data_IF_328898399254
#
_entry.id   IF_328898399254
#
_cell.length_a   1.000
_cell.length_b   1.000
_cell.length_c   1.000
_cell.angle_alpha   90.00
_cell.angle_beta   90.00
_cell.angle_gamma   90.00
#
_symmetry.space_group_name_H-M   'P 1'
#
loop_
_entity.id
_entity.type
_entity.pdbx_description
1 polymer ?
#
# COMPACT_ATOMS: atom_id res chain seq x y z
N UNK A 1 50.25 1.85 -41.14
CA UNK A 1 49.64 0.64 -40.21
C UNK A 1 50.00 0.40 -38.89
N UNK A 2 49.38 0.88 -37.91
CA UNK A 2 49.27 0.62 -36.63
C UNK A 2 49.44 2.31 -35.86
N UNK A 3 47.99 2.63 -35.27
CA UNK A 3 48.08 3.91 -34.22
C UNK A 3 46.17 3.87 -34.14
N UNK A 4 45.64 2.54 -33.47
CA UNK A 4 44.12 3.05 -33.14
C UNK A 4 44.20 1.61 -31.88
N UNK A 5 44.98 1.83 -30.77
CA UNK A 5 44.79 0.98 -29.84
C UNK A 5 44.43 1.47 -28.48
N UNK A 6 45.35 2.81 -28.23
CA UNK A 6 45.41 3.71 -27.06
C UNK A 6 44.17 4.30 -26.24
N UNK A 7 43.11 4.68 -27.03
CA UNK A 7 42.09 5.67 -26.61
C UNK A 7 41.25 4.71 -25.82
N UNK A 8 41.04 3.85 -25.46
CA UNK A 8 39.87 3.12 -24.80
C UNK A 8 39.94 2.69 -23.71
N UNK A 9 41.44 2.05 -23.22
CA UNK A 9 41.82 1.83 -22.45
C UNK A 9 41.73 3.53 -20.94
N UNK A 10 41.91 4.52 -21.46
CA UNK A 10 42.02 5.73 -20.87
C UNK A 10 40.54 5.94 -20.29
N UNK A 11 39.34 5.62 -21.20
CA UNK A 11 38.31 5.98 -20.70
C UNK A 11 37.58 4.56 -19.54
N UNK A 12 37.81 3.97 -19.41
CA UNK A 12 37.38 2.85 -18.60
C UNK A 12 38.22 2.81 -17.16
N UNK A 13 39.19 3.94 -17.11
CA UNK A 13 39.61 4.25 -15.69
C UNK A 13 38.75 5.79 -15.12
N UNK A 14 38.43 6.18 -15.75
CA UNK A 14 37.70 7.35 -15.46
C UNK A 14 36.52 7.23 -15.08
N UNK A 15 35.95 5.91 -14.75
CA UNK A 15 34.86 5.46 -13.92
C UNK A 15 34.74 5.89 -12.60
N UNK A 16 36.08 5.36 -12.16
CA UNK A 16 37.01 5.18 -10.80
C UNK A 16 36.81 5.67 -9.76
N UNK A 17 37.09 7.42 -10.48
CA UNK A 17 37.79 8.04 -9.34
C UNK A 17 36.78 9.20 -8.99
N UNK A 18 35.38 9.50 -9.30
CA UNK A 18 34.79 9.76 -8.26
C UNK A 18 34.55 9.50 -7.22
N UNK A 19 35.02 9.18 -6.65
CA UNK A 19 35.04 9.18 -4.66
C UNK A 19 36.36 9.44 -3.99
N UNK A 20 36.05 11.11 -3.83
CA UNK A 20 37.12 11.62 -2.59
C UNK A 20 36.98 12.95 -2.99
N UNK A 21 36.13 13.68 -2.33
CA UNK A 21 36.87 14.76 -1.04
C UNK A 21 35.96 15.17 -0.03
N UNK A 22 36.05 15.17 1.39
CA UNK A 22 35.58 15.89 2.19
C UNK A 22 34.17 15.33 2.81
N UNK A 23 33.98 14.09 3.21
CA UNK A 23 32.71 13.77 4.32
C UNK A 23 33.37 13.67 5.06
N UNK A 24 33.27 14.09 6.19
CA UNK A 24 33.31 14.03 7.90
C UNK A 24 32.67 12.40 7.62
N UNK A 25 33.34 11.35 8.14
CA UNK A 25 33.21 9.79 8.14
C UNK A 25 31.92 9.63 9.42
N UNK A 26 30.96 9.68 8.86
CA UNK A 26 29.65 9.15 9.20
C UNK A 26 29.82 7.62 9.45
N UNK A 27 30.56 7.27 10.55
CA UNK A 27 30.36 5.61 10.69
C UNK A 27 28.90 5.07 10.26
N UNK A 28 28.97 3.92 9.79
CA UNK A 28 27.49 3.22 9.18
C UNK A 28 26.91 3.31 10.30
N UNK A 29 25.78 3.16 10.84
CA UNK A 29 24.96 3.00 12.06
C UNK A 29 25.16 1.67 12.26
N UNK A 30 25.72 1.09 13.45
CA UNK A 30 25.99 -0.24 13.63
C UNK A 30 24.77 -0.84 13.42
N UNK A 31 24.46 -2.60 13.05
CA UNK A 31 23.40 -3.04 12.93
C UNK A 31 22.41 -3.12 13.70
N UNK A 32 22.92 -3.39 14.64
CA UNK A 32 21.84 -2.84 15.66
C UNK A 32 21.37 -1.77 16.03
N UNK A 33 21.09 -0.77 15.58
CA UNK A 33 20.95 0.65 15.64
C UNK A 33 19.87 0.27 14.99
N UNK A 34 20.30 -0.08 13.43
CA UNK A 34 19.19 -0.18 12.31
C UNK A 34 17.89 -1.13 12.41
N UNK A 35 18.22 -1.96 13.56
CA UNK A 35 17.18 -2.94 13.74
C UNK A 35 16.09 -2.25 14.37
N UNK A 36 16.87 -1.61 15.82
CA UNK A 36 16.29 -0.79 16.79
C UNK A 36 15.06 -0.23 16.28
N UNK A 37 15.52 1.11 15.23
CA UNK A 37 15.14 2.03 14.27
C UNK A 37 14.00 0.84 13.50
N UNK A 38 14.28 0.38 13.11
CA UNK A 38 12.91 -0.88 12.00
C UNK A 38 12.11 -0.75 13.00
N UNK A 39 12.34 -1.78 14.20
CA UNK A 39 11.38 -2.29 15.31
C UNK A 39 10.55 -0.51 15.99
N UNK A 40 11.54 0.40 15.94
CA UNK A 40 10.76 1.95 16.43
C UNK A 40 9.70 2.25 15.07
N UNK A 41 10.31 1.97 14.17
CA UNK A 41 9.19 2.38 12.90
C UNK A 41 7.88 1.41 12.53
N UNK A 42 8.46 0.14 12.86
CA UNK A 42 7.50 -0.91 13.15
C UNK A 42 6.19 -0.48 14.03
N UNK A 43 6.65 -0.18 15.44
CA UNK A 43 5.76 -0.12 16.77
C UNK A 43 4.88 1.48 15.78
N UNK A 44 5.42 2.70 15.94
CA UNK A 44 5.40 3.80 15.18
C UNK A 44 4.27 3.68 13.87
N UNK A 45 4.60 2.75 13.02
CA UNK A 45 3.07 2.66 11.72
C UNK A 45 2.61 2.05 12.58
N UNK A 46 2.10 0.74 13.65
CA UNK A 46 1.16 0.27 13.62
C UNK A 46 0.15 1.18 14.57
N UNK A 47 0.94 2.11 15.34
CA UNK A 47 0.16 2.66 16.37
C UNK A 47 -0.46 3.81 15.37
N UNK A 48 0.13 4.25 14.75
CA UNK A 48 -0.53 5.37 13.77
C UNK A 48 -1.84 4.62 12.61
N UNK A 49 -1.42 3.62 12.31
CA UNK A 49 -2.39 2.71 11.84
C UNK A 49 -3.57 2.79 12.76
N UNK A 50 -3.22 2.15 13.91
CA UNK A 50 -4.81 2.34 14.77
C UNK A 50 -5.05 3.45 15.53
N UNK A 51 -4.38 4.41 15.77
CA UNK A 51 -5.24 6.10 16.01
C UNK A 51 -5.42 6.60 14.92
N UNK A 52 -5.20 6.10 13.76
CA UNK A 52 -6.35 6.39 12.79
C UNK A 52 -7.46 6.26 12.50
N UNK A 53 -8.25 4.77 13.05
CA UNK A 53 -9.25 4.64 12.72
C UNK A 53 -10.21 5.27 14.44
N UNK A 54 -11.62 5.11 13.91
CA UNK A 54 -12.17 5.56 14.88
C UNK A 54 -12.34 4.56 16.08
N UNK A 55 -12.96 4.51 16.87
CA UNK A 55 -13.24 3.42 18.12
C UNK A 55 -13.90 2.48 17.34
N UNK A 56 -15.30 2.73 17.09
CA UNK A 56 -16.32 1.80 16.41
C UNK A 56 -15.94 1.12 15.37
N UNK A 57 -14.40 1.96 14.48
CA UNK A 57 -14.27 0.90 13.23
C UNK A 57 -12.89 0.14 14.00
N UNK A 58 -12.52 0.16 14.92
CA UNK A 58 -11.72 -1.20 15.45
C UNK A 58 -12.21 -1.62 15.87
N UNK A 59 -13.48 -2.57 16.29
CA UNK A 59 -14.34 -3.04 16.64
C UNK A 59 -15.51 -3.63 15.47
N UNK A 60 -15.01 -3.23 14.47
CA UNK A 60 -15.86 -3.37 13.00
C UNK A 60 -15.48 -4.24 11.91
N UNK A 61 -16.40 -4.79 11.75
CA UNK A 61 -15.36 -5.68 10.31
C UNK A 61 -15.90 -5.30 8.97
N UNK A 62 -15.05 -5.29 8.19
CA UNK A 62 -15.35 -4.87 7.16
C UNK A 62 -15.15 -5.75 5.80
N UNK A 63 -16.00 -5.81 4.94
CA UNK A 63 -16.54 -7.04 3.56
C UNK A 63 -16.06 -8.41 4.07
N UNK A 64 -14.35 -8.59 3.73
CA UNK A 64 -14.51 -9.77 3.54
C UNK A 64 -13.98 -10.58 5.03
N UNK A 65 -13.64 -9.57 5.85
CA UNK A 65 -12.68 -9.71 7.00
C UNK A 65 -13.50 -11.02 7.69
N UNK A 66 -15.14 -10.49 7.96
CA UNK A 66 -15.84 -11.69 8.66
C UNK A 66 -16.27 -12.41 8.00
N UNK A 67 -17.14 -12.24 7.05
CA UNK A 67 -17.87 -12.98 6.12
C UNK A 67 -17.45 -14.16 5.30
N UNK A 68 -15.84 -13.84 4.69
CA UNK A 68 -15.37 -14.93 4.25
C UNK A 68 -13.61 -15.28 5.08
N UNK A 69 -13.00 -14.92 5.83
CA UNK A 69 -11.93 -14.73 6.55
C UNK A 69 -12.28 -15.61 7.67
N UNK A 70 -12.59 -14.63 8.56
CA UNK A 70 -13.36 -14.86 9.74
C UNK A 70 -14.14 -16.62 9.88
N UNK A 71 -15.57 -16.49 9.39
CA UNK A 71 -15.80 -17.50 9.39
C UNK A 71 -15.51 -18.51 8.84
N UNK A 72 -14.61 -18.21 7.96
CA UNK A 72 -13.71 -19.83 7.68
C UNK A 72 -12.73 -20.32 8.34
N UNK A 73 -12.28 -19.59 9.03
CA UNK A 73 -11.63 -19.54 10.62
C UNK A 73 -12.22 -20.33 11.86
N UNK A 74 -13.62 -18.92 11.71
CA UNK A 74 -14.27 -20.07 12.71
C UNK A 74 -14.61 -21.45 12.71
N UNK A 75 -15.11 -22.02 11.31
CA UNK A 75 -15.42 -22.88 10.95
C UNK A 75 -13.96 -24.26 10.93
N UNK A 76 -13.16 -23.54 10.16
CA UNK A 76 -12.33 -24.79 9.96
C UNK A 76 -10.85 -24.54 10.67
N UNK A 77 -10.38 -23.14 11.12
CA UNK A 77 -9.17 -22.49 12.20
C UNK A 77 -8.23 -22.57 10.52
N UNK A 78 -6.84 -22.89 10.49
CA UNK A 78 -5.58 -22.84 10.03
C UNK A 78 -6.10 -23.63 9.00
N UNK A 79 -6.91 -24.29 8.03
CA UNK A 79 -6.91 -25.27 7.20
C UNK A 79 -7.42 -24.40 6.12
N UNK A 80 -8.19 -23.40 6.59
CA UNK A 80 -8.61 -22.53 5.52
C UNK A 80 -7.54 -20.69 4.94
N UNK A 81 -6.13 -21.07 5.19
CA UNK A 81 -5.06 -20.22 4.87
C UNK A 81 -4.89 -20.14 3.31
N UNK A 82 -5.11 -21.46 3.36
CA UNK A 82 -4.74 -21.76 1.43
C UNK A 82 -5.95 -21.40 0.51
N UNK A 83 -7.11 -21.78 1.33
CA UNK A 83 -8.16 -21.73 0.27
C UNK A 83 -8.39 -20.54 -0.05
N UNK A 84 -8.71 -20.66 -2.01
CA UNK A 84 -9.06 -19.67 -2.49
C UNK A 84 -10.38 -18.50 -2.58
N UNK A 85 -10.21 -17.53 -2.73
CA UNK A 85 -11.03 -15.77 -2.48
C UNK A 85 -11.15 -15.48 -3.99
N UNK A 86 -12.39 -15.19 -4.70
CA UNK A 86 -12.29 -14.18 -5.83
C UNK A 86 -11.53 -15.24 -6.89
N UNK A 87 -10.74 -15.83 -7.28
CA UNK A 87 -9.64 -16.38 -8.17
C UNK A 87 -8.38 -16.03 -7.33
N UNK A 88 -8.35 -15.91 -6.52
CA UNK A 88 -6.60 -15.88 -5.83
C UNK A 88 -6.41 -16.07 -4.09
N UNK A 89 -5.41 -16.38 -3.52
CA UNK A 89 -4.81 -16.56 -2.28
C UNK A 89 -4.82 -15.22 -1.27
N UNK A 90 -5.26 -15.33 -0.30
CA UNK A 90 -5.18 -14.13 0.69
C UNK A 90 -4.82 -14.82 1.87
N UNK A 91 -3.48 -15.02 1.60
CA UNK A 91 -2.66 -16.06 3.08
C UNK A 91 -2.24 -15.21 4.12
N UNK A 92 -2.04 -13.76 4.02
CA UNK A 92 -1.92 -12.99 5.00
C UNK A 92 -3.23 -12.57 5.97
N UNK A 93 -4.40 -12.49 5.21
CA UNK A 93 -5.41 -11.92 6.00
C UNK A 93 -6.18 -13.13 6.86
N UNK A 94 -6.26 -14.23 6.09
CA UNK A 94 -6.37 -15.70 6.55
C UNK A 94 -5.67 -16.04 7.69
N UNK A 95 -4.37 -16.03 7.59
CA UNK A 95 -3.85 -15.98 9.45
C UNK A 95 -3.62 -15.12 10.06
N UNK A 96 -4.30 -14.14 10.22
CA UNK A 96 -4.66 -13.37 10.86
C UNK A 96 -6.02 -13.46 11.12
N UNK A 97 -6.90 -14.18 10.33
CA UNK A 97 -8.25 -14.52 10.45
C UNK A 97 -8.49 -15.84 11.34
N UNK A 98 -7.31 -16.59 11.36
CA UNK A 98 -6.92 -17.70 12.32
C UNK A 98 -6.63 -17.77 13.93
N UNK A 99 -5.58 -16.83 13.88
CA UNK A 99 -4.79 -16.25 14.78
C UNK A 99 -6.47 -15.26 15.70
N UNK A 100 -7.42 -14.86 14.99
CA UNK A 100 -8.15 -14.13 15.83
C UNK A 100 -9.43 -14.78 16.52
N UNK A 101 -9.77 -15.95 15.61
CA UNK A 101 -10.65 -16.89 15.47
C UNK A 101 -10.27 -17.64 16.83
N UNK A 102 -8.70 -18.15 17.08
CA UNK A 102 -8.35 -18.64 18.06
C UNK A 102 -8.37 -17.81 19.73
N UNK A 103 -8.85 -16.88 19.46
CA UNK A 103 -8.88 -16.04 20.86
C UNK A 103 -10.61 -16.00 20.77
N UNK A 104 -10.76 -15.29 22.36
CA UNK A 104 -12.19 -15.29 22.96
C UNK A 104 -13.26 -14.15 21.73
N UNK A 105 -14.57 -14.79 21.54
CA UNK A 105 -15.10 -14.20 20.68
C UNK A 105 -15.62 -12.55 20.39
N UNK A 106 -15.45 -12.08 21.84
CA UNK A 106 -15.81 -10.58 22.26
C UNK A 106 -14.20 -9.72 21.23
N UNK A 107 -13.20 -10.21 20.91
CA UNK A 107 -12.20 -9.67 21.07
C UNK A 107 -11.64 -10.13 19.58
N UNK A 108 -12.56 -10.76 18.71
CA UNK A 108 -11.98 -11.35 17.17
C UNK A 108 -12.15 -10.30 16.41
N UNK A 109 -13.30 -9.33 16.33
CA UNK A 109 -13.15 -8.16 15.49
C UNK A 109 -11.91 -7.04 15.68
N UNK A 110 -11.63 -6.60 17.18
CA UNK A 110 -10.51 -5.97 17.05
C UNK A 110 -8.92 -6.82 17.21
N UNK A 111 -8.70 -7.97 17.19
CA UNK A 111 -7.74 -8.77 16.92
C UNK A 111 -8.16 -8.85 15.45
N UNK A 112 -8.64 -8.82 14.36
CA UNK A 112 -8.87 -8.66 12.98
C UNK A 112 -7.53 -7.48 12.61
N UNK A 113 -8.67 -6.06 12.93
CA UNK A 113 -7.93 -4.98 12.91
C UNK A 113 -6.67 -4.82 13.17
N UNK A 114 -6.38 -5.02 14.30
CA UNK A 114 -5.05 -4.92 15.13
C UNK A 114 -3.93 -5.65 14.35
N UNK A 115 -4.30 -7.20 13.86
CA UNK A 115 -3.56 -7.81 13.21
C UNK A 115 -2.74 -6.92 11.94
N UNK A 116 -4.24 -6.14 11.23
CA UNK A 116 -3.59 -5.53 10.01
C UNK A 116 -2.79 -4.28 10.32
N UNK A 117 -3.18 -3.05 11.44
CA UNK A 117 -2.63 -2.13 11.49
C UNK A 117 -0.95 -3.13 12.23
N UNK A 118 -0.68 -4.22 12.83
CA UNK A 118 0.73 -4.88 13.11
C UNK A 118 1.61 -4.78 11.84
N UNK A 119 0.58 -5.87 10.84
CA UNK A 119 1.34 -5.33 9.50
C UNK A 119 1.54 -4.15 8.51
N UNK A 120 0.70 -3.32 8.93
CA UNK A 120 1.17 -2.03 8.06
C UNK A 120 2.01 -1.50 8.67
N UNK A 121 2.36 -1.81 10.01
CA UNK A 121 3.97 -1.09 10.68
C UNK A 121 4.65 -1.72 10.41
N UNK A 122 4.70 -3.21 10.31
CA UNK A 122 5.56 -4.13 9.19
C UNK A 122 6.61 -3.70 7.90
N UNK A 123 5.30 -3.16 7.30
CA UNK A 123 5.67 -3.10 5.61
C UNK A 123 6.22 -1.20 5.85
N UNK A 124 5.93 -0.70 6.55
CA UNK A 124 6.37 1.02 6.92
C UNK A 124 8.08 0.25 7.17
N UNK A 125 8.31 -0.35 8.15
CA UNK A 125 9.45 -0.59 8.57
C UNK A 125 10.51 -1.16 7.55
N UNK A 126 9.44 -2.45 7.04
CA UNK A 126 10.52 -2.76 5.22
C UNK A 126 10.33 -1.83 4.22
N UNK A 127 9.77 -0.92 4.06
CA UNK A 127 9.46 0.26 3.09
C UNK A 127 10.79 1.39 3.58
N UNK A 128 11.30 1.32 5.17
CA UNK A 128 11.70 2.42 5.31
C UNK A 128 12.97 1.74 4.73
N UNK A 129 13.52 0.65 5.59
CA UNK A 129 14.78 -0.29 5.14
C UNK A 129 15.12 -0.73 3.63
N UNK A 130 14.58 -0.55 2.66
CA UNK A 130 14.75 -0.43 1.59
C UNK A 130 14.67 0.46 0.57
N UNK A 131 13.90 2.02 0.95
CA UNK A 131 14.13 3.07 0.68
C UNK A 131 15.55 3.81 1.45
N UNK A 132 16.06 3.89 2.36
CA UNK A 132 17.18 4.07 3.14
C UNK A 132 18.49 3.81 2.15
N UNK A 133 17.54 2.88 1.39
CA UNK A 133 19.41 2.85 0.67
C UNK A 133 19.32 3.43 -1.08
N UNK A 134 18.69 3.78 -1.01
CA UNK A 134 18.09 4.77 -2.25
C UNK A 134 18.15 5.99 -2.22
N UNK A 135 17.88 7.04 -1.30
CA UNK A 135 16.93 8.07 -1.26
C UNK A 135 18.11 8.39 0.26
N UNK A 136 18.24 9.63 0.33
CA UNK A 136 17.74 10.56 2.07
C UNK A 136 17.49 10.25 2.64
N UNK A 137 18.25 9.88 4.30
CA UNK A 137 17.47 9.60 5.26
C UNK A 137 15.63 10.01 5.27
N UNK A 138 15.60 11.58 5.42
CA UNK A 138 14.26 12.24 5.44
C UNK A 138 13.18 11.66 4.52
N UNK A 139 13.85 11.66 3.05
CA UNK A 139 13.24 11.08 1.77
C UNK A 139 12.48 9.70 2.13
N UNK A 140 13.67 8.95 2.66
CA UNK A 140 12.90 7.37 2.58
C UNK A 140 12.43 7.40 4.08
N UNK A 141 12.47 8.56 5.21
CA UNK A 141 11.55 8.56 6.03
C UNK A 141 10.08 8.45 5.80
N UNK A 142 9.69 9.66 4.92
CA UNK A 142 8.50 10.30 4.01
C UNK A 142 7.76 9.10 3.12
N UNK A 143 8.89 8.62 2.34
CA UNK A 143 8.36 7.25 1.53
C UNK A 143 7.51 6.07 2.67
N UNK A 144 8.43 5.76 3.49
CA UNK A 144 8.21 4.99 4.55
C UNK A 144 6.71 5.19 4.84
N UNK A 145 6.23 6.58 6.04
CA UNK A 145 5.51 6.90 5.93
C UNK A 145 4.52 7.01 5.24
N UNK A 146 4.32 7.18 4.01
CA UNK A 146 3.05 6.87 3.07
C UNK A 146 2.63 5.85 3.15
N UNK A 147 3.19 4.70 4.15
CA UNK A 147 2.43 3.08 4.01
C UNK A 147 1.61 4.02 4.93
N UNK A 148 1.44 4.02 5.68
CA UNK A 148 0.17 4.59 6.79
C UNK A 148 -0.28 5.96 6.88
N UNK A 149 -0.03 6.82 6.37
CA UNK A 149 0.03 8.71 6.58
C UNK A 149 -0.78 8.57 4.87
N UNK A 150 -1.25 7.75 4.07
CA UNK A 150 -1.69 7.92 2.95
C UNK A 150 -3.09 8.82 3.47
N UNK A 151 -3.33 9.98 2.24
CA UNK A 151 -4.62 10.16 2.75
C UNK A 151 -5.79 9.48 2.57
N UNK A 152 -6.50 8.69 1.84
CA UNK A 152 -7.02 8.04 1.94
C UNK A 152 -6.79 6.41 2.46
N UNK A 153 -5.73 6.14 3.00
CA UNK A 153 -5.80 4.58 3.57
C UNK A 153 -6.29 4.09 5.00
N UNK A 154 -6.83 5.39 5.48
CA UNK A 154 -8.00 5.20 6.57
C UNK A 154 -9.10 4.88 6.40
N UNK A 155 -9.56 5.36 5.48
CA UNK A 155 -10.60 5.15 4.70
C UNK A 155 -11.52 4.05 4.61
N UNK A 156 -10.71 2.64 4.55
CA UNK A 156 -10.89 1.64 4.15
C UNK A 156 -9.58 0.39 4.12
N UNK A 157 -8.64 1.31 3.88
CA UNK A 157 -7.66 -0.10 3.68
C UNK A 157 -6.90 -0.29 5.33
N UNK A 158 -6.70 1.05 6.30
CA UNK A 158 -5.70 0.44 7.41
C UNK A 158 -7.27 0.12 8.38
N UNK A 159 -6.76 -1.39 8.81
CA UNK A 159 -7.33 -1.66 9.84
C UNK A 159 -8.41 -2.90 9.49
N UNK A 160 -8.41 -3.14 8.68
CA UNK A 160 -8.93 -4.05 7.08
C UNK A 160 -7.82 -5.32 6.66
N UNK A 161 -8.51 -6.32 7.08
CA UNK A 161 -7.59 -7.65 6.71
C UNK A 161 -7.37 -7.82 5.32
N UNK A 162 -8.93 -7.65 4.53
CA UNK A 162 -9.04 -8.13 2.57
C UNK A 162 -8.37 -6.81 1.72
N UNK A 163 -7.66 -5.57 2.57
CA UNK A 163 -7.28 -4.79 1.72
C UNK A 163 -5.53 -4.72 2.25
N UNK A 164 -5.25 -5.70 3.28
CA UNK A 164 -3.03 -5.86 3.20
C UNK A 164 -2.82 -6.10 1.70
N UNK A 165 -3.85 -7.26 1.04
CA UNK A 165 -2.93 -6.53 -0.42
C UNK A 165 -2.36 -5.39 -1.02
N UNK A 166 -3.15 -4.17 -1.30
CA UNK A 166 -2.95 -2.85 -1.13
C UNK A 166 -1.38 -2.65 -0.52
N UNK A 167 -1.03 -2.98 0.48
CA UNK A 167 0.00 -2.71 1.56
C UNK A 167 1.35 -3.36 0.85
N UNK A 168 0.91 -5.10 0.84
CA UNK A 168 1.40 -6.33 0.06
C UNK A 168 2.18 -5.44 -1.41
N UNK A 169 1.11 -4.91 -1.96
CA UNK A 169 2.14 -4.64 -3.59
C UNK A 169 2.85 -3.56 -3.20
N UNK A 170 2.59 -2.38 -2.62
CA UNK A 170 3.29 -1.47 -1.91
C UNK A 170 5.01 -1.73 -1.22
N UNK A 171 4.66 -2.75 -0.70
CA UNK A 171 6.38 -3.44 0.12
C UNK A 171 6.97 -4.45 -1.28
N UNK A 172 6.13 -5.04 -2.09
CA UNK A 172 6.74 -5.70 -3.06
C UNK A 172 7.81 -4.85 -3.61
N UNK A 173 6.93 -3.41 -4.09
CA UNK A 173 7.82 -2.57 -4.76
C UNK A 173 9.32 -2.68 -4.58
N UNK A 174 9.05 -2.33 -2.98
CA UNK A 174 10.62 -1.53 -2.39
C UNK A 174 11.28 -2.39 -2.04
N UNK A 175 11.43 -4.02 -2.45
CA UNK A 175 11.62 -5.18 -2.08
C UNK A 175 12.90 -5.53 -2.86
N UNK A 176 11.82 -5.28 -4.30
CA UNK A 176 12.55 -5.74 -5.43
C UNK A 176 12.72 -4.56 -6.12
N UNK A 177 13.18 -3.38 -5.09
CA UNK A 177 14.10 -2.39 -5.97
C UNK A 177 15.11 -1.97 -5.44
N UNK A 178 15.56 -3.04 -4.18
CA UNK A 178 16.67 -3.48 -3.39
C UNK A 178 17.16 -4.58 -3.62
N UNK A 179 18.79 -4.38 -3.51
CA UNK A 179 19.67 -5.98 -3.51
C UNK A 179 19.77 -6.20 -2.74
N UNK A 180 19.61 -7.45 -1.87
CA UNK A 180 20.40 -8.32 -0.61
C UNK A 180 21.83 -8.53 -0.92
N UNK A 181 22.58 -8.60 0.36
CA UNK A 181 24.30 -8.43 0.28
C UNK A 181 24.37 -9.52 0.74
N UNK A 182 23.94 -10.73 1.44
CA UNK A 182 23.97 -11.42 1.88
C UNK A 182 22.98 -12.84 1.69
N UNK A 183 23.55 -13.97 1.30
CA UNK A 183 22.68 -15.04 1.24
C UNK A 183 21.27 -15.26 1.97
N UNK A 184 22.03 -15.55 3.40
CA UNK A 184 20.28 -15.64 4.37
C UNK A 184 19.31 -14.14 4.59
N UNK A 185 19.71 -12.94 3.79
CA UNK A 185 19.04 -11.93 3.91
C UNK A 185 18.25 -12.28 2.71
N UNK A 186 18.65 -12.89 1.99
CA UNK A 186 18.29 -12.90 0.73
C UNK A 186 16.80 -13.96 0.86
N UNK A 187 17.22 -15.22 1.44
CA UNK A 187 16.15 -16.26 1.71
C UNK A 187 14.95 -15.71 2.94
N UNK A 188 15.64 -14.79 3.93
CA UNK A 188 14.31 -14.20 4.33
C UNK A 188 13.50 -13.32 3.82
N UNK A 189 14.42 -12.15 2.28
CA UNK A 189 13.26 -11.32 1.87
C UNK A 189 12.82 -12.00 0.65
N UNK A 190 12.78 -13.43 0.00
CA UNK A 190 12.20 -14.10 -0.78
C UNK A 190 10.94 -14.97 -0.01
N UNK A 191 11.49 -15.32 0.88
CA UNK A 191 9.86 -15.29 1.99
C UNK A 191 9.08 -14.52 2.34
N UNK A 192 9.28 -13.11 2.53
CA UNK A 192 8.46 -12.10 2.65
C UNK A 192 7.58 -11.35 1.28
N UNK A 193 8.66 -11.70 0.17
CA UNK A 193 8.14 -11.64 -1.42
C UNK A 193 7.05 -12.59 -1.56
N UNK A 194 7.29 -14.12 -1.31
CA UNK A 194 6.39 -15.13 -1.83
C UNK A 194 5.32 -14.90 -0.86
N UNK A 195 5.24 -14.55 0.48
CA UNK A 195 4.12 -14.20 1.39
C UNK A 195 2.93 -13.10 0.50
N UNK A 196 3.89 -12.08 0.17
CA UNK A 196 3.28 -11.10 -0.29
C UNK A 196 2.76 -10.86 -1.65
N UNK A 197 3.30 -12.02 -2.66
CA UNK A 197 2.70 -12.62 -3.77
C UNK A 197 1.42 -13.24 -3.62
N UNK A 198 1.39 -14.28 -2.52
CA UNK A 198 0.43 -15.36 -2.03
C UNK A 198 -0.88 -14.32 -1.76
N UNK A 199 -1.00 -13.03 -1.09
CA UNK A 199 -1.90 -12.12 -0.61
C UNK A 199 -2.48 -11.44 -1.48
N UNK A 200 -1.15 -10.79 -2.41
CA UNK A 200 -1.66 -9.73 -4.21
C UNK A 200 -1.35 -10.39 -5.22
N UNK A 201 -2.45 -10.76 -6.08
CA UNK A 201 -2.43 -11.10 -7.16
C UNK A 201 -1.70 -10.12 -8.47
N UNK A 202 -1.87 -8.87 -7.98
CA UNK A 202 -1.13 -8.00 -9.16
C UNK A 202 0.23 -8.17 -9.10
N UNK A 203 0.76 -8.85 -8.27
CA UNK A 203 1.97 -8.89 -8.04
C UNK A 203 3.19 -9.36 -9.21
N UNK A 204 1.84 -10.02 -10.21
CA UNK A 204 2.70 -10.07 -12.10
C UNK A 204 2.93 -9.26 -12.49
N UNK A 205 2.87 -7.52 -12.10
CA UNK A 205 3.08 -6.63 -12.76
C UNK A 205 4.28 -6.16 -12.46
N UNK A 206 5.11 -6.38 -11.17
CA UNK A 206 6.21 -6.59 -10.81
C UNK A 206 7.72 -7.23 -11.54
N UNK A 207 6.86 -8.31 -12.15
CA UNK A 207 7.64 -9.45 -12.75
C UNK A 207 8.73 -8.56 -13.62
N UNK A 208 8.43 -7.38 -14.45
CA UNK A 208 10.15 -6.37 -14.82
C UNK A 208 10.86 -6.07 -13.99
N UNK A 209 10.16 -5.75 -12.72
CA UNK A 209 11.23 -5.05 -11.88
C UNK A 209 12.04 -6.08 -11.19
N UNK A 210 11.55 -7.47 -10.93
CA UNK A 210 12.32 -8.36 -10.54
C UNK A 210 13.30 -8.77 -11.37
N UNK A 211 13.06 -8.95 -12.60
CA UNK A 211 13.81 -9.33 -13.90
C UNK A 211 15.15 -8.31 -13.81
N UNK A 212 15.12 -7.58 -13.61
CA UNK A 212 16.17 -6.45 -13.84
C UNK A 212 17.30 -6.58 -12.84
N UNK A 213 18.41 -6.74 -13.44
CA UNK A 213 19.18 -7.21 -12.75
C UNK A 213 19.53 -8.83 -12.03
N UNK A 214 18.86 -9.63 -12.74
CA UNK A 214 18.46 -11.28 -12.59
C UNK A 214 20.26 -11.96 -12.81
N UNK A 215 20.57 -11.36 -13.31
CA UNK A 215 22.40 -11.57 -12.94
C UNK A 215 22.67 -12.21 -11.59
N UNK A 216 22.86 -11.36 -11.36
CA UNK A 216 22.47 -11.42 -9.48
C UNK A 216 22.56 -12.76 -8.69
N UNK A 217 22.88 -13.48 -7.93
CA UNK A 217 22.24 -14.77 -7.19
C UNK A 217 21.17 -14.49 -6.36
N UNK A 218 21.50 -13.23 -5.65
CA UNK A 218 20.71 -13.32 -4.69
C UNK A 218 19.53 -12.26 -4.81
N UNK A 219 19.67 -11.63 -5.93
CA UNK A 219 18.62 -11.31 -6.77
C UNK A 219 18.15 -12.20 -7.19
N UNK A 220 18.18 -13.86 -7.61
CA UNK A 220 17.43 -15.02 -8.28
C UNK A 220 16.63 -15.58 -7.09
N UNK A 221 17.40 -15.57 -5.64
CA UNK A 221 16.87 -16.24 -4.43
C UNK A 221 15.36 -15.10 -4.43
N UNK A 222 15.19 -13.57 -4.39
CA UNK A 222 14.48 -12.46 -4.26
C UNK A 222 13.15 -13.25 -5.64
N UNK A 223 13.45 -13.48 -6.47
CA UNK A 223 12.60 -13.85 -7.75
C UNK A 223 12.04 -15.16 -7.69
N UNK A 224 12.68 -15.61 -7.01
CA UNK A 224 12.15 -17.59 -6.68
C UNK A 224 11.11 -16.96 -5.72
N UNK A 225 11.07 -16.52 -4.46
CA UNK A 225 9.97 -16.12 -3.55
C UNK A 225 9.35 -15.69 -4.37
N UNK A 226 9.21 -14.78 -5.45
CA UNK A 226 7.74 -14.17 -6.22
C UNK A 226 7.33 -15.23 -7.16
N UNK A 227 7.79 -15.47 -7.66
CA UNK A 227 7.60 -17.01 -8.72
C UNK A 227 6.78 -18.12 -7.82
N UNK A 228 7.47 -18.23 -6.94
CA UNK A 228 6.58 -18.90 -6.31
C UNK A 228 5.21 -18.80 -5.98
N UNK A 229 5.07 -17.51 -5.36
CA UNK A 229 3.60 -17.11 -4.58
C UNK A 229 2.99 -16.62 -5.87
N UNK A 230 3.28 -15.96 -7.07
CA UNK A 230 2.82 -16.44 -8.40
C UNK A 230 2.24 -17.28 -9.06
N UNK A 231 2.62 -18.53 -9.01
CA UNK A 231 2.43 -19.87 -9.60
C UNK A 231 1.23 -20.26 -8.47
N UNK A 232 1.17 -20.21 -7.34
CA UNK A 232 0.45 -20.80 -6.41
C UNK A 232 -1.43 -19.82 -6.83
N UNK A 233 -1.02 -18.24 -6.89
CA UNK A 233 -1.90 -17.40 -7.41
C UNK A 233 -2.47 -18.16 -8.61
N UNK A 234 -1.55 -18.40 -9.39
CA UNK A 234 -2.46 -18.82 -11.13
C UNK A 234 -2.94 -20.12 -10.64
N UNK A 235 -2.50 -21.05 -10.35
CA UNK A 235 -2.96 -22.09 -9.87
C UNK A 235 -4.64 -21.71 -9.38
N UNK A 236 -4.43 -20.75 -7.96
CA UNK A 236 -6.00 -20.42 -7.28
C UNK A 236 -7.14 -19.97 -8.44
N UNK A 237 -5.83 -19.51 -9.31
CA UNK A 237 -7.41 -18.46 -10.19
C UNK A 237 -7.93 -19.22 -11.40
N UNK A 238 -7.17 -20.23 -11.35
CA UNK A 238 -7.46 -21.67 -12.60
C UNK A 238 -8.96 -22.48 -11.59
N UNK A 239 -8.45 -22.97 -10.74
CA UNK A 239 -9.19 -23.81 -9.94
C UNK A 239 -10.46 -23.16 -9.21
N UNK A 240 -10.28 -22.00 -8.85
CA UNK A 240 -11.53 -21.17 -8.25
C UNK A 240 -11.40 -19.53 -9.04
N UNK A 241 -11.85 -19.74 -10.39
CA UNK A 241 -12.14 -18.67 -11.46
C UNK A 241 -13.07 -17.72 -10.68
N UNK A 242 -12.73 -16.36 -11.04
CA UNK A 242 -13.24 -14.88 -10.57
C UNK A 242 -14.66 -14.45 -11.40
N UNK A 243 -15.79 -14.85 -11.03
CA UNK A 243 -17.06 -14.48 -11.20
C UNK A 243 -16.87 -12.74 -11.82
N UNK A 244 -17.68 -12.85 -12.73
CA UNK A 244 -17.53 -11.44 -13.36
C UNK A 244 -18.91 -10.46 -13.02
N UNK A 245 -18.20 -9.64 -12.51
CA UNK A 245 -19.50 -8.65 -12.07
C UNK A 245 -20.44 -8.19 -13.30
N UNK A 246 -21.72 -7.89 -12.69
CA UNK A 246 -22.92 -7.31 -13.53
C UNK A 246 -22.58 -6.23 -14.26
N UNK A 247 -21.66 -5.04 -13.89
CA UNK A 247 -21.60 -3.83 -14.29
C UNK A 247 -21.02 -3.80 -16.17
N UNK A 248 -20.46 -5.14 -16.55
CA UNK A 248 -20.09 -5.18 -17.95
C UNK A 248 -18.44 -4.23 -18.09
N UNK A 249 -18.59 -3.08 -17.99
CA UNK A 249 -17.70 -2.33 -19.04
C UNK A 249 -17.90 -0.77 -17.75
N UNK A 250 -16.57 0.00 -17.18
CA UNK A 250 -16.46 1.04 -17.31
C UNK A 250 -16.19 2.31 -18.53
N UNK A 251 -16.83 3.81 -18.59
CA UNK A 251 -16.61 4.66 -19.63
C UNK A 251 -14.72 4.71 -19.49
N UNK A 252 -14.03 4.95 -21.01
CA UNK A 252 -12.63 5.79 -20.91
C UNK A 252 -12.16 6.65 -20.17
N UNK A 253 -13.06 7.79 -20.39
CA UNK A 253 -13.12 9.08 -19.58
C UNK A 253 -12.81 8.56 -18.21
N UNK A 254 -13.73 7.62 -17.67
CA UNK A 254 -13.89 7.41 -15.93
C UNK A 254 -12.65 6.35 -15.54
N UNK A 255 -11.84 6.22 -16.25
CA UNK A 255 -10.11 5.77 -15.94
C UNK A 255 -9.54 6.89 -15.56
N UNK A 256 -9.19 7.85 -16.48
CA UNK A 256 -8.68 9.47 -16.62
C UNK A 256 -9.60 9.91 -15.08
N UNK A 257 -10.78 10.29 -14.64
CA UNK A 257 -11.76 11.13 -13.90
C UNK A 257 -11.33 10.73 -12.49
N UNK A 258 -11.31 9.11 -12.44
CA UNK A 258 -11.03 8.18 -11.07
C UNK A 258 -9.66 8.08 -11.05
N UNK A 259 -8.87 8.28 -11.24
CA UNK A 259 -6.96 8.14 -11.33
C UNK A 259 -7.04 9.20 -10.71
N UNK A 260 -7.44 10.43 -11.20
CA UNK A 260 -7.17 12.10 -10.75
C UNK A 260 -7.83 11.98 -9.52
N UNK A 261 -9.02 11.68 -9.34
CA UNK A 261 -10.00 11.99 -8.24
C UNK A 261 -9.54 10.90 -7.07
N UNK A 262 -8.81 9.97 -7.21
CA UNK A 262 -8.61 8.83 -6.27
C UNK A 262 -7.04 8.81 -5.70
N UNK A 263 -6.16 9.59 -6.91
CA UNK A 263 -4.75 9.40 -6.63
C UNK A 263 -3.83 10.74 -6.65
N UNK A 264 -4.49 11.47 -7.21
CA UNK A 264 -4.04 12.57 -7.40
C UNK A 264 -4.27 14.16 -6.51
N UNK A 265 -5.85 14.12 -6.29
CA UNK A 265 -6.85 14.94 -5.82
C UNK A 265 -6.60 14.73 -4.19
N UNK A 266 -6.53 13.61 -2.98
CA UNK A 266 -6.38 13.41 -2.02
C UNK A 266 -5.17 13.79 -1.77
N UNK A 267 -4.10 13.84 -2.02
CA UNK A 267 -2.77 14.50 -2.09
C UNK A 267 -3.11 16.14 -1.63
N UNK A 268 -4.11 16.91 -2.00
CA UNK A 268 -4.50 18.24 -2.06
C UNK A 268 -5.52 18.44 -1.61
N UNK A 269 -6.48 17.54 -1.38
CA UNK A 269 -8.05 17.39 -0.69
C UNK A 269 -8.31 16.74 0.29
N UNK A 270 -9.46 17.59 1.16
CA UNK A 270 -9.57 16.53 1.90
C UNK A 270 -10.86 15.94 1.11
N UNK A 271 -11.02 14.13 1.90
CA UNK A 271 -11.84 13.30 1.03
C UNK A 271 -13.20 13.98 0.41
N UNK A 272 -13.95 14.70 1.59
CA UNK A 272 -15.33 15.28 1.39
C UNK A 272 -15.19 16.32 0.53
N UNK A 273 -14.33 16.77 0.48
CA UNK A 273 -14.35 18.10 -0.69
C UNK A 273 -14.21 17.80 -1.89
N UNK A 274 -13.55 16.48 -2.26
CA UNK A 274 -13.28 15.51 -3.83
C UNK A 274 -14.31 15.45 -4.70
N UNK A 275 -15.43 15.04 -4.16
CA UNK A 275 -16.92 14.76 -4.80
C UNK A 275 -17.34 16.51 -5.18
N UNK A 276 -17.56 17.04 -4.40
CA UNK A 276 -18.17 18.63 -4.37
C UNK A 276 -17.78 19.22 -5.45
N UNK A 277 -16.19 19.17 -5.37
CA UNK A 277 -15.03 19.92 -6.15
C UNK A 277 -15.25 19.48 -7.48
N UNK A 278 -15.59 18.06 -7.85
CA UNK A 278 -15.53 17.58 -8.98
C UNK A 278 -16.89 18.05 -9.51
N UNK A 279 -17.98 17.94 -8.78
CA UNK A 279 -19.39 18.14 -9.61
C UNK A 279 -19.32 19.72 -9.98
N UNK A 280 -18.86 20.44 -9.20
CA UNK A 280 -18.46 22.17 -9.29
C UNK A 280 -17.63 22.24 -10.45
N UNK A 281 -16.40 22.08 -10.71
CA UNK A 281 -15.62 21.86 -11.77
C UNK A 281 -15.32 21.23 -12.61
N UNK A 282 -16.23 20.20 -12.54
CA UNK A 282 -15.87 19.04 -13.69
C UNK A 282 -14.67 18.47 -13.90
N UNK A 283 -14.73 18.46 -15.70
CA UNK A 283 -12.98 18.46 -16.02
C UNK A 283 -12.09 19.41 -16.11
N UNK A 284 -12.10 20.57 -15.41
CA UNK A 284 -10.97 21.60 -15.27
C UNK A 284 -10.57 21.14 -14.06
N UNK A 285 -10.78 20.56 -12.95
CA UNK A 285 -10.32 20.70 -11.84
C UNK A 285 -9.51 19.01 -11.92
N UNK A 286 -9.82 18.17 -12.62
CA UNK A 286 -9.42 17.02 -13.11
C UNK A 286 -7.90 17.21 -14.21
N UNK A 287 -7.83 18.08 -14.79
CA UNK A 287 -7.14 18.51 -15.65
C UNK A 287 -5.78 19.16 -15.04
N UNK A 288 -6.34 20.57 -14.50
CA UNK A 288 -5.33 20.98 -13.28
C UNK A 288 -4.80 20.29 -12.38
N UNK A 289 -5.29 19.60 -11.84
CA UNK A 289 -4.83 18.58 -11.25
C UNK A 289 -3.75 17.76 -11.52
N UNK A 290 -3.62 17.16 -12.74
CA UNK A 290 -3.41 16.61 -13.61
C UNK A 290 -1.60 17.45 -13.72
N UNK A 291 -1.81 18.14 -14.82
CA UNK A 291 -1.18 19.88 -15.04
C UNK A 291 -0.31 19.82 -14.30
N UNK A 292 -0.71 20.46 -13.19
CA UNK A 292 0.28 20.91 -11.91
C UNK A 292 1.07 19.50 -11.73
N UNK A 293 0.66 18.42 -11.57
CA UNK A 293 1.38 17.37 -10.82
C UNK A 293 2.76 17.18 -11.77
N UNK A 294 2.51 16.87 -12.82
CA UNK A 294 2.92 17.33 -14.12
C UNK A 294 4.21 18.36 -13.65
N UNK A 295 3.85 19.13 -14.07
CA UNK A 295 4.49 20.38 -14.31
C UNK A 295 5.69 20.00 -13.01
N UNK A 296 5.23 20.32 -11.68
CA UNK A 296 6.00 20.00 -10.69
C UNK A 296 7.39 19.06 -11.30
N UNK A 297 6.24 17.37 -11.03
CA UNK A 297 7.76 16.48 -11.31
C UNK A 297 8.62 17.13 -12.71
N UNK A 298 8.09 17.66 -13.72
CA UNK A 298 9.39 18.17 -14.93
C UNK A 298 10.33 18.80 -14.27
N UNK A 299 9.46 20.15 -13.38
CA UNK A 299 10.46 21.47 -12.68
C UNK A 299 11.48 20.62 -11.75
N UNK A 300 11.34 19.10 -11.12
CA UNK A 300 12.36 18.56 -10.01
C UNK A 300 13.14 17.96 -11.28
N UNK A 301 12.63 16.66 -11.74
CA UNK A 301 13.44 15.98 -12.77
C UNK A 301 14.78 16.65 -14.17
N UNK A 302 14.43 18.13 -14.06
CA UNK A 302 15.68 18.65 -15.04
C UNK A 302 16.63 18.48 -14.22
N UNK A 303 16.85 18.71 -12.95
CA UNK A 303 18.02 18.42 -11.80
C UNK A 303 18.39 17.09 -11.71
N UNK A 304 17.49 16.10 -11.75
CA UNK A 304 17.63 15.23 -11.20
C UNK A 304 18.32 14.17 -12.02
N UNK A 305 19.11 13.04 -11.23
CA UNK A 305 19.58 11.83 -12.23
C UNK A 305 18.98 11.24 -13.08
N UNK A 306 19.63 10.34 -14.00
CA UNK A 306 18.98 9.17 -14.37
C UNK A 306 18.12 8.09 -14.00
N UNK A 307 19.46 7.46 -12.61
CA UNK A 307 18.88 6.91 -11.76
C UNK A 307 17.13 7.17 -11.09
N UNK A 308 16.85 8.72 -10.69
CA UNK A 308 15.80 9.07 -10.39
C UNK A 308 14.75 9.19 -11.19
N UNK A 309 15.10 9.59 -12.30
CA UNK A 309 14.17 9.86 -13.35
C UNK A 309 13.46 8.61 -13.58
N UNK A 310 14.42 7.56 -13.79
CA UNK A 310 13.67 5.94 -14.19
C UNK A 310 12.31 5.59 -13.25
N UNK A 311 13.23 5.27 -11.96
CA UNK A 311 12.83 5.40 -10.31
C UNK A 311 11.02 5.87 -10.53
N UNK A 312 11.08 7.52 -10.85
CA UNK A 312 9.85 8.33 -10.79
C UNK A 312 9.47 7.97 -12.16
N UNK A 313 9.64 7.53 -13.35
CA UNK A 313 8.97 7.16 -14.33
C UNK A 313 8.70 5.44 -14.17
N UNK A 314 9.19 4.71 -13.29
CA UNK A 314 8.32 3.53 -12.84
C UNK A 314 7.33 4.07 -11.54
N UNK A 315 7.41 4.68 -10.62
CA UNK A 315 6.21 5.02 -9.33
C UNK A 315 5.08 5.59 -10.29
N UNK A 316 5.14 6.14 -11.43
CA UNK A 316 4.29 6.86 -12.30
C UNK A 316 3.54 5.90 -12.97
N UNK A 317 4.40 4.61 -13.93
CA UNK A 317 3.50 3.99 -14.71
C UNK A 317 3.08 2.80 -13.58
N UNK A 318 3.49 2.29 -13.15
CA UNK A 318 3.23 2.01 -11.52
C UNK A 318 1.63 2.46 -11.07
N UNK A 319 1.46 3.16 -10.84
CA UNK A 319 0.35 3.98 -10.45
C UNK A 319 -0.88 3.89 -11.37
N UNK A 320 -0.38 4.17 -12.72
CA UNK A 320 -1.54 4.53 -13.84
C UNK A 320 -1.90 2.71 -14.15
N UNK A 321 -0.86 1.81 -14.04
CA UNK A 321 -1.29 0.24 -14.34
C UNK A 321 -2.16 -0.31 -13.18
N UNK A 322 -1.72 -0.15 -12.06
CA UNK A 322 -2.67 -0.63 -11.14
C UNK A 322 -4.06 -0.17 -10.77
N UNK A 323 -3.96 1.12 -10.89
CA UNK A 323 -5.41 1.73 -10.84
C UNK A 323 -6.54 1.09 -12.19
N UNK A 324 -5.81 1.52 -13.17
CA UNK A 324 -6.29 0.98 -14.18
C UNK A 324 -6.79 -0.77 -14.80
N UNK A 325 -5.73 -1.50 -14.68
CA UNK A 325 -6.16 -2.96 -14.30
C UNK A 325 -7.18 -3.05 -12.95
N UNK A 326 -7.15 -2.67 -11.87
CA UNK A 326 -8.11 -2.67 -10.62
C UNK A 326 -9.39 -2.83 -10.93
N UNK A 327 -9.60 -1.09 -11.72
CA UNK A 327 -10.72 -0.96 -11.85
C UNK A 327 -11.82 -1.82 -13.52
N UNK A 328 -10.68 -2.33 -14.40
CA UNK A 328 -10.57 -3.14 -15.33
C UNK A 328 -11.19 -4.43 -14.76
N UNK A 329 -10.28 -4.72 -13.98
CA UNK A 329 -10.50 -6.37 -13.36
C UNK A 329 -12.06 -6.79 -12.77
N UNK A 330 -12.55 -5.35 -11.94
CA UNK A 330 -13.14 -4.87 -11.24
C UNK A 330 -14.45 -4.14 -11.59
N UNK A 331 -15.30 -4.12 -13.01
CA UNK A 331 -15.96 -2.72 -13.18
C UNK A 331 -16.79 -2.64 -12.36
N UNK A 332 -17.44 -1.57 -11.56
CA UNK A 332 -18.54 -0.96 -10.89
C UNK A 332 -18.42 0.07 -11.22
N UNK A 333 -20.78 0.70 -10.72
CA UNK A 333 -21.19 1.58 -11.26
C UNK A 333 -20.23 3.17 -10.62
N UNK A 334 -19.53 2.77 -9.69
CA UNK A 334 -19.20 3.69 -8.92
C UNK A 334 -17.68 3.78 -9.25
N UNK A 335 -17.33 3.19 -10.22
CA UNK A 335 -16.15 3.89 -10.85
C UNK A 335 -16.19 4.38 -12.06
N UNK A 336 -17.76 4.63 -12.35
CA UNK A 336 -18.48 5.21 -13.81
C UNK A 336 -18.14 6.65 -13.65
N UNK A 337 -17.05 7.56 -13.25
CA UNK A 337 -17.23 8.85 -12.69
C UNK A 337 -17.65 9.52 -13.97
N UNK A 338 -17.13 9.18 -15.26
CA UNK A 338 -18.00 9.63 -17.11
C UNK A 338 -19.23 10.11 -17.06
N UNK A 339 -20.50 8.81 -16.14
CA UNK A 339 -21.38 8.94 -16.42
C UNK A 339 -22.12 9.67 -15.34
N UNK A 340 -21.53 9.42 -13.97
CA UNK A 340 -21.97 9.89 -12.70
C UNK A 340 -22.82 11.50 -13.16
N UNK A 341 -23.82 11.51 -12.59
CA UNK A 341 -24.18 12.86 -12.28
C UNK A 341 -23.75 14.13 -11.76
N UNK A 342 -24.06 15.04 -11.45
CA UNK A 342 -23.48 15.86 -10.79
C UNK A 342 -23.65 15.41 -9.37
N UNK A 343 -25.08 15.21 -8.74
CA UNK A 343 -25.62 14.89 -7.60
C UNK A 343 -25.08 13.16 -6.76
N UNK A 344 -24.88 12.57 -8.01
CA UNK A 344 -23.70 11.40 -7.95
C UNK A 344 -22.45 11.46 -7.69
N UNK A 345 -21.52 12.71 -8.09
CA UNK A 345 -20.53 13.07 -8.44
C UNK A 345 -20.07 14.12 -6.20
N UNK A 346 -21.44 14.39 -6.01
CA UNK A 346 -21.51 15.12 -4.52
C UNK A 346 -21.28 14.05 -3.63
N UNK A 347 -21.57 12.69 -3.86
CA UNK A 347 -21.10 11.32 -3.01
C UNK A 347 -20.36 10.53 -3.54
N UNK A 348 -19.51 11.02 -4.19
CA UNK A 348 -18.81 9.85 -4.66
C UNK A 348 -18.10 8.94 -3.36
N UNK A 349 -18.25 7.45 -4.38
CA UNK A 349 -17.16 6.53 -4.08
C UNK A 349 -16.20 6.63 -3.86
N UNK A 350 -14.85 7.08 -2.89
CA UNK A 350 -13.64 6.83 -3.22
C UNK A 350 -12.88 5.68 -2.77
N UNK A 351 -13.05 4.54 -3.83
CA UNK A 351 -12.40 3.11 -3.44
C UNK A 351 -10.86 3.04 -2.89
N UNK A 352 -10.55 1.65 -2.50
CA UNK A 352 -9.22 0.96 -1.54
C UNK A 352 -8.43 1.27 -3.28
N UNK A 353 -8.59 1.23 -4.36
CA UNK A 353 -7.90 1.27 -5.26
C UNK A 353 -7.06 2.90 -5.62
N UNK A 354 -7.29 3.48 -5.25
CA UNK A 354 -6.73 4.88 -5.20
C UNK A 354 -5.74 5.25 -4.66
N UNK A 355 -5.52 3.97 -3.07
CA UNK A 355 -4.30 4.22 -2.17
C UNK A 355 -3.25 3.65 -2.22
N UNK A 356 -3.02 3.37 -3.20
CA UNK A 356 -1.80 3.03 -3.92
C UNK A 356 -1.35 3.78 -5.29
N UNK A 357 -2.10 3.83 -6.03
CA UNK A 357 -1.75 4.81 -6.85
C UNK A 357 -0.97 6.55 -6.04
N UNK A 358 -2.21 6.76 -5.12
CA UNK A 358 -1.61 8.03 -4.52
C UNK A 358 -0.29 8.43 -3.78
N UNK A 359 0.09 6.60 -3.39
CA UNK A 359 1.52 6.42 -2.50
C UNK A 359 2.67 6.58 -3.27
N UNK A 360 2.02 5.77 -4.71
CA UNK A 360 3.07 5.50 -5.75
C UNK A 360 3.36 7.74 -6.47
N UNK A 361 2.76 8.03 -6.63
CA UNK A 361 2.45 9.38 -7.22
C UNK A 361 3.30 10.42 -6.37
N UNK A 362 2.96 10.49 -4.99
CA UNK A 362 3.42 11.22 -3.93
C UNK A 362 5.08 10.73 -3.51
N UNK A 363 5.67 9.37 -3.66
CA UNK A 363 6.65 9.15 -3.61
C UNK A 363 7.47 9.36 -5.09
N UNK A 364 6.97 9.55 -6.12
CA UNK A 364 7.31 10.31 -7.48
C UNK A 364 8.05 11.84 -6.93
N UNK A 365 7.11 12.40 -6.81
CA UNK A 365 7.32 13.41 -6.06
C UNK A 365 8.20 13.90 -4.84
N UNK A 366 8.40 12.70 -4.00
CA UNK A 366 9.66 12.63 -2.69
C UNK A 366 10.94 12.19 -3.33
N UNK A 367 10.85 11.64 -4.29
CA UNK A 367 12.07 10.90 -5.07
C UNK A 367 12.58 11.93 -5.92
N UNK A 368 11.71 12.89 -6.75
CA UNK A 368 12.11 13.66 -7.28
C UNK A 368 13.13 14.56 -7.02
N UNK A 369 12.35 15.20 -5.94
CA UNK A 369 12.51 15.94 -4.60
C UNK A 369 14.14 15.54 -4.42
N UNK A 370 14.37 14.34 -3.83
CA UNK A 370 15.92 13.37 -3.42
C UNK A 370 16.90 13.79 -4.67
N UNK A 371 16.10 13.83 -5.51
CA UNK A 371 17.24 14.00 -6.48
C UNK A 371 17.83 15.39 -7.38
N UNK A 372 16.75 16.46 -6.64
CA UNK A 372 17.55 17.68 -6.69
C UNK A 372 18.36 18.07 -5.03
N UNK A 373 18.11 17.46 -4.40
CA UNK A 373 18.62 17.88 -3.42
C UNK A 373 20.20 16.99 -3.39
N UNK A 374 20.10 15.98 -4.35
CA UNK A 374 21.94 15.65 -4.40
C UNK A 374 22.48 16.00 -5.60
N UNK A 375 21.78 16.76 -6.13
CA UNK A 375 22.13 18.06 -7.61
C UNK A 375 23.20 18.83 -7.09
N UNK A 376 24.59 18.37 -6.53
CA UNK A 376 25.01 19.47 -6.54
C UNK A 376 25.72 20.03 -7.79
N UNK A 377 25.20 20.95 -8.26
CA UNK A 377 25.82 21.74 -9.43
C UNK A 377 26.60 23.58 -8.93
N UNK A 378 27.98 23.52 -9.81
CA UNK A 378 28.33 25.10 -9.80
C UNK A 378 27.52 25.70 -10.40
N UNK A 379 26.43 25.99 -10.31
CA UNK A 379 25.71 27.30 -11.12
C UNK A 379 25.43 28.31 -10.34
N UNK A 380 25.26 29.22 -10.85
CA UNK A 380 25.01 30.63 -10.21
C UNK A 380 24.02 30.90 -8.71
N UNK A 381 24.31 31.36 -7.85
CA UNK A 381 23.58 30.88 -6.44
C UNK A 381 22.03 31.09 -6.43
N UNK A 382 21.57 31.95 -6.95
CA UNK A 382 20.34 31.97 -7.39
C UNK A 382 19.35 30.43 -7.79
N UNK A 383 19.93 30.10 -8.79
CA UNK A 383 19.44 28.80 -9.43
C UNK A 383 19.03 27.97 -8.70
N UNK A 384 20.53 27.95 -8.07
CA UNK A 384 20.49 26.63 -7.07
C UNK A 384 19.99 26.98 -5.70
N UNK A 385 19.42 28.17 -5.22
CA UNK A 385 18.38 28.76 -3.86
C UNK A 385 17.34 28.04 -4.27
N UNK A 386 16.92 28.56 -5.61
CA UNK A 386 15.05 28.12 -5.92
C UNK A 386 14.72 26.64 -6.32
N UNK A 387 15.69 25.99 -6.67
CA UNK A 387 15.64 25.01 -6.95
C UNK A 387 15.68 23.71 -5.26
N UNK A 388 16.51 23.74 -4.57
CA UNK A 388 16.47 23.89 -3.21
C UNK A 388 15.35 24.45 -2.53
N UNK A 389 14.70 25.47 -2.22
CA UNK A 389 13.22 25.47 -1.58
C UNK A 389 12.24 24.87 -2.73
N UNK A 390 12.42 24.75 -3.82
CA UNK A 390 11.11 23.82 -4.82
C UNK A 390 11.27 22.47 -3.90
N UNK A 391 12.17 21.80 -3.86
CA UNK A 391 12.35 20.33 -3.70
C UNK A 391 12.27 20.33 -1.98
N UNK A 392 12.10 21.10 -1.18
CA UNK A 392 12.00 21.31 0.00
C UNK A 392 10.59 21.86 0.11
N UNK A 393 9.98 22.55 -0.39
CA UNK A 393 8.37 22.62 -0.31
C UNK A 393 7.76 21.43 -1.17
N UNK A 394 8.25 20.96 -1.84
CA UNK A 394 7.24 19.61 -2.40
C UNK A 394 7.38 18.50 -1.36
N UNK A 395 8.26 18.25 -1.03
CA UNK A 395 8.75 17.07 0.49
C UNK A 395 7.37 17.99 1.25
N UNK A 396 7.54 18.81 1.79
CA UNK A 396 6.98 19.88 2.78
C UNK A 396 5.33 19.68 2.31
N UNK A 397 4.99 19.75 1.51
CA UNK A 397 3.61 19.50 0.38
C UNK A 397 2.95 18.18 1.14
N UNK A 398 3.80 17.24 0.68
CA UNK A 398 3.92 15.54 0.96
C UNK A 398 3.34 15.49 2.37
N UNK A 399 4.67 16.11 3.18
CA UNK A 399 4.34 15.96 4.83
C UNK A 399 3.01 16.42 5.27
N UNK A 400 2.91 18.06 4.71
CA UNK A 400 1.46 18.72 4.98
C UNK A 400 -0.12 17.81 4.32
N UNK A 401 0.16 17.44 3.96
CA UNK A 401 -1.30 16.33 2.99
C UNK A 401 -0.95 14.85 4.12
N UNK A 402 -0.11 14.56 4.92
CA UNK A 402 -0.02 13.27 5.75
C UNK A 402 -0.30 13.77 7.20
N UNK A 403 -0.12 15.42 7.23
CA UNK A 403 -0.47 15.93 8.55
C UNK A 403 -2.31 16.50 8.61
N UNK A 404 -2.36 16.76 7.77
CA UNK A 404 -3.67 17.45 7.74
C UNK A 404 -4.32 16.06 7.73
N UNK A 405 -4.52 15.06 7.30
CA UNK A 405 -5.08 13.79 6.70
C UNK A 405 -5.19 12.98 7.65
N UNK A 406 -4.21 13.51 8.80
CA UNK A 406 -4.19 12.63 9.65
C UNK A 406 -5.33 11.80 10.63
N UNK A 407 -6.11 13.43 11.14
CA UNK A 407 -6.93 12.95 12.20
C UNK A 407 -7.74 11.79 11.87
N UNK A 408 -8.67 10.78 13.07
CA UNK A 408 -9.68 9.98 12.66
C UNK A 408 -10.68 10.42 11.64
N UNK A 409 -10.70 9.85 10.96
CA UNK A 409 -12.03 10.23 9.58
C UNK A 409 -12.87 9.10 9.42
N UNK A 410 -13.92 9.59 8.93
CA UNK A 410 -15.05 8.60 8.36
C UNK A 410 -14.85 7.66 7.56
N UNK A 411 -14.58 6.54 8.18
CA UNK A 411 -14.15 5.31 7.46
C UNK A 411 -15.27 4.51 6.89
N UNK A 412 -15.20 3.74 5.89
CA UNK A 412 -16.43 2.81 5.57
C UNK A 412 -16.90 1.81 6.86
N UNK A 413 -16.25 1.70 8.46
CA UNK A 413 -16.64 1.26 9.03
C UNK A 413 -17.18 2.05 10.65
N UNK A 414 -17.29 3.56 10.06
CA UNK A 414 -17.56 4.21 11.48
C UNK A 414 -19.05 4.39 11.52
N UNK A 415 -19.84 3.96 11.06
CA UNK A 415 -21.18 3.76 11.30
C UNK A 415 -21.55 1.84 12.13
N UNK A 416 -20.57 1.10 11.96
CA UNK A 416 -20.74 0.14 12.90
C UNK A 416 -21.07 -1.34 11.56
N UNK A 417 -22.12 -2.58 12.22
CA UNK A 417 -22.18 -2.64 13.28
C UNK A 417 -20.92 -3.12 14.22
N UNK A 418 -20.94 -2.10 15.36
CA UNK A 418 -19.68 -3.05 16.46
C UNK A 418 -20.17 -4.28 16.92
N UNK A 419 -18.83 -5.15 16.70
CA UNK A 419 -18.97 -6.22 17.36
C UNK A 419 -19.04 -6.57 18.47
N UNK A 420 -18.32 -6.12 19.69
CA UNK A 420 -18.11 -6.44 21.04
C UNK A 420 -20.22 -6.13 21.68
N UNK A 421 -20.64 -5.58 21.42
CA UNK A 421 -22.01 -5.18 21.61
C UNK A 421 -23.14 -5.88 21.40
N UNK A 422 -23.11 -6.73 19.99
CA UNK A 422 -23.82 -7.69 19.03
C UNK A 422 -23.53 -9.55 20.03
N UNK A 423 -22.01 -9.08 20.65
CA UNK A 423 -21.44 -10.40 21.32
C UNK A 423 -21.75 -10.81 22.77
N UNK A 424 -22.19 -9.62 23.49
CA UNK A 424 -23.04 -9.91 24.55
C UNK A 424 -24.66 -9.91 24.69
N UNK A 425 -25.17 -9.49 23.32
CA UNK A 425 -26.15 -9.85 22.92
C UNK A 425 -26.58 -11.31 22.75
N UNK A 426 -25.72 -12.18 21.88
CA UNK A 426 -25.72 -12.83 21.26
C UNK A 426 -25.11 -14.21 22.66
N UNK A 427 -24.50 -13.73 23.55
CA UNK A 427 -24.99 -14.75 24.46
C UNK A 427 -25.63 -14.33 25.27
N UNK A 428 -26.39 -13.53 25.50
CA UNK A 428 -27.74 -13.66 26.40
C UNK A 428 -28.92 -14.65 25.31
N UNK A 429 -28.53 -14.71 24.34
CA UNK A 429 -29.74 -15.40 23.35
C UNK A 429 -29.28 -17.07 23.46
N UNK A 430 -28.19 -17.41 23.57
CA UNK A 430 -27.79 -18.59 23.96
C UNK A 430 -28.39 -19.22 25.12
N UNK A 431 -27.96 -18.30 26.50
CA UNK A 431 -28.40 -18.35 27.67
C UNK A 431 -29.85 -19.04 27.94
N UNK A 432 -30.99 -18.22 26.85
CA UNK A 432 -32.43 -18.26 27.05
C UNK A 432 -32.43 -19.42 26.08
N UNK A 433 -31.69 -19.78 25.49
CA UNK A 433 -32.13 -21.01 24.25
C UNK A 433 -31.11 -22.23 24.80
N UNK A 434 -30.89 -22.95 25.13
CA UNK A 434 -29.95 -23.61 25.08
C UNK A 434 -29.97 -25.03 24.47
N UNK A 435 -31.05 -24.71 23.37
CA UNK A 435 -30.85 -25.77 22.13
C UNK A 435 -30.52 -24.88 21.11
N UNK A 436 -29.79 -23.75 21.12
CA UNK A 436 -29.45 -22.85 20.04
C UNK A 436 -28.20 -23.27 19.42
N UNK A 437 -28.35 -23.60 18.43
CA UNK A 437 -26.49 -23.81 17.36
C UNK A 437 -25.64 -22.61 17.12
N UNK A 438 -26.42 -22.04 16.95
CA UNK A 438 -25.31 -20.55 16.75
C UNK A 438 -26.01 -19.30 16.89
N UNK A 439 -25.53 -17.82 16.69
CA UNK A 439 -26.01 -17.01 16.40
C UNK A 439 -25.25 -15.86 15.45
N UNK A 440 -26.24 -15.43 14.83
CA UNK A 440 -25.75 -14.74 14.13
C UNK A 440 -25.62 -13.03 13.85
N UNK A 441 -24.09 -12.67 13.93
CA UNK A 441 -23.27 -11.54 14.04
C UNK A 441 -23.53 -10.52 12.88
N UNK A 442 -23.85 -9.28 12.42
CA UNK A 442 -23.99 -8.37 11.59
C UNK A 442 -22.40 -7.60 11.37
N UNK A 443 -22.38 -7.31 10.32
CA UNK A 443 -21.33 -6.70 9.73
C UNK A 443 -21.94 -5.64 8.48
N UNK A 444 -20.93 -5.21 8.32
CA UNK A 444 -21.20 -3.47 7.38
C UNK A 444 -21.28 -4.56 5.77
N UNK A 445 -22.24 -3.74 5.42
CA UNK A 445 -22.88 -4.28 3.68
C UNK A 445 -23.81 -5.26 3.78
N UNK A 446 -24.38 -5.41 5.36
CA UNK A 446 -25.53 -6.71 5.20
C UNK A 446 -24.84 -7.77 5.10
N UNK A 447 -23.69 -8.18 5.36
CA UNK A 447 -22.93 -9.15 5.45
C UNK A 447 -23.20 -9.69 7.42
N UNK A 448 -22.76 -10.77 7.12
CA UNK A 448 -23.16 -11.85 8.89
C UNK A 448 -22.05 -12.55 8.98
N UNK A 449 -21.83 -12.60 10.03
CA UNK A 449 -20.49 -14.07 10.63
C UNK A 449 -21.49 -14.87 11.47
N UNK A 450 -21.55 -16.42 11.35
CA UNK A 450 -22.42 -17.00 12.58
C UNK A 450 -21.25 -17.25 13.27
N UNK A 451 -21.76 -17.14 14.67
CA UNK A 451 -21.10 -18.12 15.74
C UNK A 451 -21.54 -19.00 16.62
N UNK A 452 -21.52 -20.27 16.91
CA UNK A 452 -21.98 -21.21 17.61
C UNK A 452 -21.73 -21.06 19.23
N UNK A 453 -22.78 -21.09 19.63
CA UNK A 453 -23.62 -20.83 20.91
C UNK A 453 -22.52 -21.63 22.15
N UNK A 454 -21.65 -22.71 22.16
CA UNK A 454 -20.95 -23.00 22.76
C UNK A 454 -18.96 -22.36 23.09
N UNK A 455 -19.09 -21.51 21.93
CA UNK A 455 -18.03 -20.67 21.86
C UNK A 455 -18.41 -18.87 22.53
N UNK A 456 -19.53 -19.07 22.62
CA UNK A 456 -20.02 -17.94 23.73
C UNK A 456 -20.58 -18.07 25.22
N UNK A 457 -20.77 -19.57 25.33
CA UNK A 457 -21.01 -19.80 26.84
C UNK A 457 -19.82 -19.91 27.97
N UNK A 458 -18.16 -20.07 27.20
CA UNK A 458 -17.08 -20.16 28.36
C UNK A 458 -16.76 -19.41 29.06
N UNK A 459 -17.54 -18.13 29.10
CA UNK A 459 -17.24 -16.84 30.20
C UNK A 459 -18.14 -16.82 31.49
N UNK A 460 -17.49 -17.72 32.80
CA UNK A 460 -17.51 -17.24 34.12
C UNK A 460 -16.47 -17.39 35.07
#
# INVERSE_FOLDING_TARGET
>A
MTSHGESTMTAMAAIRDEQGLGRRISVPPRGAIVIAMAAVIAVAGAAAAWLRLPGTARDTLWAEDGRDFLQGAIDSGFDEVFVPYGGYLHVIPRLIAGLAAALPVESMAVAMTAGSCLVAGVCTAVVWLCARQILLPVHAAVVAALTVLAPLAAREVLGNTANLHTLMMWTLLWLLLVTPRRRGVAVVVAVVVAFAALTEIQAVLLIPVALWRVRDPMRRIVLAGLLTGLAAQVAASLLSPRRQTAFGHVEPLSYVKGFVANAVLPLALPQQAIGPALAGHGLAIVVGAAAATLLLLGLLLRSSSRSHRILVAVLLAGAVVIYCGSVYANPEDYYDYARHTTEQLRSIWLPRYGVLPSMLIASAIVVAADGVARARRPGSTGAVRRRALLSRLAVAGVVASMVLHFGPWDTRRSQGPAWTPQVAAARQLCEQDPGRGDVTLEQTLGWEVRVPCDRLGGGS
#
